data_IF_802967302692
#
_entry.id   IF_802967302692
#
_cell.length_a   1.000
_cell.length_b   1.000
_cell.length_c   1.000
_cell.angle_alpha   90.00
_cell.angle_beta   90.00
_cell.angle_gamma   90.00
#
_symmetry.space_group_name_H-M   'P 1'
#
loop_
_entity.id
_entity.type
_entity.pdbx_description
1 polymer ?
#
# COMPACT_ATOMS: atom_id res chain seq x y z
N UNK A 1 -41.93 -3.91 10.45
CA UNK A 1 -40.57 -4.62 9.74
C UNK A 1 -39.56 -3.01 9.22
N UNK A 2 -38.99 -3.34 10.20
CA UNK A 2 -37.84 -2.14 10.22
C UNK A 2 -37.15 -2.81 8.88
N UNK A 3 -36.49 -2.20 7.82
CA UNK A 3 -36.30 -2.04 7.36
C UNK A 3 -34.36 -1.67 7.43
N UNK A 4 -33.43 -2.14 7.61
CA UNK A 4 -32.09 -2.37 8.43
C UNK A 4 -31.72 -1.91 6.89
N UNK A 5 -31.66 -0.47 6.35
CA UNK A 5 -30.88 -0.13 5.62
C UNK A 5 -29.13 -0.46 6.01
N UNK A 6 -28.58 -2.06 5.00
CA UNK A 6 -27.61 -3.09 5.65
C UNK A 6 -25.93 -2.39 5.98
N UNK A 7 -26.43 -1.34 7.33
CA UNK A 7 -25.13 -0.90 7.61
C UNK A 7 -25.16 1.00 7.26
N UNK A 8 -26.82 1.41 7.64
CA UNK A 8 -27.03 2.67 8.10
C UNK A 8 -26.08 3.10 9.34
N UNK A 9 -24.87 3.87 9.04
CA UNK A 9 -24.06 4.15 10.39
C UNK A 9 -24.59 5.19 10.85
N UNK A 10 -25.96 5.08 11.78
CA UNK A 10 -26.15 5.20 12.62
C UNK A 10 -25.16 6.64 12.78
N UNK A 11 -25.31 8.27 12.23
CA UNK A 11 -24.55 8.99 12.71
C UNK A 11 -22.99 9.07 12.79
N UNK A 12 -22.44 8.26 12.07
CA UNK A 12 -21.11 7.93 11.70
C UNK A 12 -20.20 7.30 12.99
N UNK A 13 -20.84 6.84 14.12
CA UNK A 13 -20.36 6.38 15.31
C UNK A 13 -19.83 4.88 14.85
N UNK A 14 -20.60 3.89 14.53
CA UNK A 14 -19.65 2.68 13.86
C UNK A 14 -18.53 2.87 13.20
N UNK A 15 -18.76 3.90 12.05
CA UNK A 15 -17.31 4.00 11.55
C UNK A 15 -16.10 5.16 11.89
N UNK A 16 -16.49 5.62 13.32
CA UNK A 16 -15.33 6.07 13.82
C UNK A 16 -14.75 5.04 14.86
N UNK A 17 -15.76 4.25 15.49
CA UNK A 17 -14.99 2.93 16.38
C UNK A 17 -14.55 2.03 16.08
N UNK A 18 -14.84 1.50 14.21
CA UNK A 18 -14.31 0.74 13.90
C UNK A 18 -12.83 1.18 12.76
N UNK A 19 -12.76 2.49 12.53
CA UNK A 19 -11.58 3.35 12.62
C UNK A 19 -10.69 3.29 13.21
N UNK A 20 -11.01 3.40 13.97
CA UNK A 20 -9.51 3.70 15.42
C UNK A 20 -9.52 1.90 15.77
N UNK A 21 -10.38 1.50 15.91
CA UNK A 21 -10.08 -0.33 15.98
C UNK A 21 -9.07 -0.68 14.92
N UNK A 22 -9.93 -0.81 13.93
CA UNK A 22 -8.88 -0.86 12.75
C UNK A 22 -7.44 -0.71 12.28
N UNK A 23 -7.33 0.43 12.73
CA UNK A 23 -5.54 1.48 12.84
C UNK A 23 -4.93 0.60 14.41
N UNK A 24 -5.85 0.48 15.37
CA UNK A 24 -5.26 -0.48 16.29
C UNK A 24 -4.58 -1.72 16.28
N UNK A 25 -5.32 -2.54 15.60
CA UNK A 25 -5.17 -3.99 15.17
C UNK A 25 -3.86 -3.72 14.20
N UNK A 26 -3.97 -3.04 13.08
CA UNK A 26 -2.62 -2.47 12.23
C UNK A 26 -1.27 -2.25 12.50
N UNK A 27 -1.50 -1.29 13.68
CA UNK A 27 -0.19 -0.77 14.06
C UNK A 27 0.52 -0.98 15.89
N UNK A 28 -0.84 -1.91 16.17
CA UNK A 28 -0.99 -1.77 17.33
C UNK A 28 0.60 -3.69 17.84
N UNK A 29 0.76 -3.63 18.98
CA UNK A 29 1.58 -4.46 19.57
C UNK A 29 1.17 -5.91 19.58
N UNK A 30 1.40 -6.88 19.17
CA UNK A 30 0.85 -8.13 19.06
C UNK A 30 0.29 -8.64 20.14
N UNK A 31 -0.87 -7.56 21.44
CA UNK A 31 -1.26 -7.93 22.62
C UNK A 31 -2.72 -8.00 22.45
N UNK A 32 -3.84 -8.81 23.02
CA UNK A 32 -5.19 -9.18 22.70
C UNK A 32 -6.08 -8.31 22.00
N UNK A 33 -6.73 -9.28 21.27
CA UNK A 33 -8.24 -9.23 20.52
C UNK A 33 -9.10 -10.22 20.68
N UNK A 34 -10.23 -9.80 20.73
CA UNK A 34 -11.62 -10.27 21.10
C UNK A 34 -11.83 -11.59 22.46
N UNK A 35 -12.33 -12.19 22.05
CA UNK A 35 -12.69 -13.51 22.72
C UNK A 35 -11.23 -13.76 23.88
N UNK A 36 -10.32 -14.23 23.06
CA UNK A 36 -8.86 -15.01 23.36
C UNK A 36 -7.92 -13.69 24.47
N UNK A 37 -8.60 -12.28 24.47
CA UNK A 37 -8.12 -11.48 25.43
C UNK A 37 -8.20 -11.70 26.42
N UNK A 38 -9.68 -12.07 26.67
CA UNK A 38 -10.77 -12.50 28.13
C UNK A 38 -9.46 -13.52 29.50
N UNK A 39 -9.76 -13.01 30.26
CA UNK A 39 -8.99 -13.97 31.14
C UNK A 39 -9.86 -15.17 31.24
N UNK A 40 -8.95 -16.55 31.63
CA UNK A 40 -9.79 -17.74 31.22
C UNK A 40 -10.98 -17.57 32.70
N UNK A 41 -12.12 -17.95 31.45
CA UNK A 41 -13.30 -17.91 32.15
C UNK A 41 -13.59 -19.59 32.20
N UNK A 42 -13.90 -20.21 34.09
CA UNK A 42 -13.67 -21.37 34.20
C UNK A 42 -14.59 -22.36 33.53
N UNK A 43 -15.81 -21.76 33.03
CA UNK A 43 -16.69 -22.48 32.27
C UNK A 43 -16.29 -22.42 30.74
N UNK A 44 -15.90 -22.21 29.96
CA UNK A 44 -15.26 -22.04 28.51
C UNK A 44 -14.05 -22.87 28.57
N UNK A 45 -13.68 -23.69 27.49
CA UNK A 45 -12.77 -24.41 26.86
C UNK A 45 -11.99 -23.21 26.21
N UNK A 46 -11.30 -22.84 26.90
CA UNK A 46 -10.10 -21.49 26.16
C UNK A 46 -8.95 -22.41 26.12
N UNK A 47 -8.37 -21.61 25.50
CA UNK A 47 -6.97 -22.39 25.10
C UNK A 47 -6.09 -22.03 25.96
N UNK A 48 -4.82 -22.67 26.37
CA UNK A 48 -3.87 -21.95 27.31
C UNK A 48 -3.48 -20.70 26.82
N UNK A 49 -2.50 -19.89 27.60
CA UNK A 49 -1.77 -18.91 27.39
C UNK A 49 -1.07 -18.67 26.11
N UNK A 50 -0.06 -19.57 25.94
CA UNK A 50 0.80 -19.46 24.62
C UNK A 50 -0.15 -20.41 23.63
N UNK A 51 -0.96 -20.46 23.95
CA UNK A 51 -1.88 -21.02 22.70
C UNK A 51 -2.72 -19.29 21.91
N UNK A 52 -3.16 -19.03 23.01
CA UNK A 52 -3.34 -17.58 23.04
C UNK A 52 -2.49 -16.26 22.43
N UNK A 53 -1.25 -16.95 22.80
CA UNK A 53 -0.57 -15.64 22.60
C UNK A 53 -0.22 -16.05 20.84
N UNK A 54 -0.25 -17.41 20.36
CA UNK A 54 0.13 -17.87 18.82
C UNK A 54 -0.88 -17.09 18.01
N UNK A 55 -2.13 -17.32 18.55
CA UNK A 55 -3.30 -17.33 17.94
C UNK A 55 -3.70 -15.75 17.84
N UNK A 56 -3.10 -15.12 18.99
CA UNK A 56 -2.91 -13.71 18.92
C UNK A 56 -1.92 -13.07 17.81
N UNK A 57 -0.96 -13.30 17.56
CA UNK A 57 0.26 -13.51 16.53
C UNK A 57 -0.31 -13.62 14.92
N UNK A 58 -0.63 -14.74 15.10
CA UNK A 58 -1.85 -15.41 13.72
C UNK A 58 -2.69 -14.51 13.24
N UNK A 59 -3.77 -13.81 14.22
CA UNK A 59 -4.23 -12.82 13.78
C UNK A 59 -3.65 -11.46 13.30
N UNK A 60 -2.68 -10.85 13.54
CA UNK A 60 -2.10 -9.66 13.68
C UNK A 60 -1.45 -10.23 12.54
N UNK A 61 -0.51 -10.76 11.90
CA UNK A 61 0.54 -11.44 10.82
C UNK A 61 -0.68 -11.62 9.50
N UNK A 62 -1.63 -12.08 9.83
CA UNK A 62 -2.80 -12.13 8.89
C UNK A 62 -3.62 -10.97 8.28
N UNK A 63 -4.32 -10.51 9.05
CA UNK A 63 -4.69 -9.27 8.97
C UNK A 63 -3.64 -8.10 8.33
N UNK A 64 -2.43 -8.20 9.04
CA UNK A 64 -1.73 -7.17 7.79
C UNK A 64 -1.05 -7.36 6.60
N UNK A 65 -0.73 -8.95 6.08
CA UNK A 65 -0.53 -9.55 5.28
C UNK A 65 -2.47 -9.32 4.27
N UNK A 66 -3.41 -9.28 4.98
CA UNK A 66 -4.49 -9.22 4.12
C UNK A 66 -4.44 -7.97 3.28
N UNK A 67 -4.00 -6.91 4.74
CA UNK A 67 -4.03 -5.07 3.73
C UNK A 67 -2.69 -5.23 3.34
N UNK A 68 -1.76 -5.73 3.02
CA UNK A 68 -0.82 -5.52 2.14
C UNK A 68 -1.41 -5.99 0.75
N UNK A 69 -1.61 -6.97 0.96
CA UNK A 69 -1.75 -7.58 -0.42
C UNK A 69 -2.72 -7.05 -0.91
N UNK A 70 -4.19 -6.80 -0.38
CA UNK A 70 -4.61 -5.63 -1.01
C UNK A 70 -4.53 -4.35 -1.54
N UNK A 71 -3.63 -3.67 -0.63
CA UNK A 71 -3.10 -2.10 -0.65
C UNK A 71 -2.52 -2.64 -2.08
N UNK A 72 -1.20 -3.48 -2.52
CA UNK A 72 -0.65 -4.05 -3.81
C UNK A 72 -1.72 -4.10 -4.75
N UNK A 73 -2.88 -4.29 -4.85
CA UNK A 73 -4.08 -4.29 -5.94
C UNK A 73 -3.90 -3.06 -7.04
N UNK A 74 -3.72 -2.05 -5.88
CA UNK A 74 -4.05 -0.27 -6.63
C UNK A 74 -2.68 0.05 -7.29
N UNK A 75 -1.63 -0.67 -7.56
CA UNK A 75 -0.36 -0.47 -7.63
C UNK A 75 0.09 -1.07 -9.09
N UNK A 76 -0.03 -0.08 -9.96
CA UNK A 76 0.85 -0.28 -11.35
C UNK A 76 2.43 -1.06 -11.36
N UNK A 77 2.98 -1.50 -12.23
CA UNK A 77 4.51 -2.18 -12.48
C UNK A 77 5.08 -0.55 -12.33
N UNK A 78 4.50 0.75 -12.59
CA UNK A 78 5.38 2.13 -12.75
C UNK A 78 5.54 1.97 -11.02
N UNK A 79 4.95 1.56 -9.60
CA UNK A 79 4.87 1.64 -8.31
C UNK A 79 3.38 3.16 -8.09
N UNK A 80 2.93 3.35 -9.09
CA UNK A 80 1.64 4.52 -9.33
C UNK A 80 0.62 3.95 -8.24
N UNK A 81 0.15 4.49 -7.56
CA UNK A 81 -1.34 3.80 -6.64
C UNK A 81 -2.05 4.56 -7.01
N UNK A 82 -2.97 3.79 -7.44
CA UNK A 82 -4.86 3.71 -7.62
C UNK A 82 -5.62 3.87 -6.63
N UNK A 83 -5.90 4.11 -5.52
CA UNK A 83 -6.44 3.24 -4.28
C UNK A 83 -8.13 3.11 -4.76
N UNK A 84 -8.90 3.86 -6.01
CA UNK A 84 -10.07 3.61 -6.19
C UNK A 84 -9.78 2.30 -6.93
N UNK A 85 -8.77 1.55 -7.50
CA UNK A 85 -8.91 0.54 -8.44
C UNK A 85 -8.33 -0.39 -7.68
N UNK A 86 -8.32 -0.31 -6.42
CA UNK A 86 -7.70 -2.13 -5.71
C UNK A 86 -9.30 -2.41 -5.44
N UNK A 87 -9.25 -4.02 -5.75
CA UNK A 87 -10.00 -5.40 -5.90
C UNK A 87 -9.58 -6.42 -5.42
N UNK A 88 -10.44 -7.30 -4.58
CA UNK A 88 -10.12 -8.74 -4.28
C UNK A 88 -10.73 -9.24 -5.24
N UNK A 89 -9.88 -9.79 -6.11
CA UNK A 89 -10.22 -10.99 -7.31
C UNK A 89 -10.67 -12.13 -6.92
N UNK A 90 -10.98 -13.21 -7.65
CA UNK A 90 -11.09 -14.54 -7.52
C UNK A 90 -10.47 -15.38 -8.70
N UNK A 91 -9.59 -14.61 -9.89
CA UNK A 91 -8.99 -14.58 -11.03
C UNK A 91 -8.12 -15.14 -10.75
N UNK A 92 -7.08 -16.41 -11.09
CA UNK A 92 -5.28 -16.79 -10.65
C UNK A 92 -4.67 -15.97 -11.33
N UNK A 93 -4.95 -15.16 -12.55
CA UNK A 93 -3.98 -14.64 -13.24
C UNK A 93 -3.34 -13.20 -12.57
N UNK A 94 -4.73 -12.78 -11.93
CA UNK A 94 -4.38 -11.47 -11.30
C UNK A 94 -4.76 -11.04 -9.62
N UNK A 95 -4.70 -12.47 -9.08
CA UNK A 95 -5.27 -12.39 -7.77
C UNK A 95 -4.14 -11.87 -6.42
N UNK A 96 -4.73 -10.75 -5.89
CA UNK A 96 -4.05 -10.39 -5.01
C UNK A 96 -3.21 -11.78 -4.32
N UNK A 97 -1.92 -11.91 -3.87
CA UNK A 97 -1.20 -12.36 -3.06
C UNK A 97 -0.90 -11.90 -1.58
N UNK A 98 -1.50 -12.86 -0.88
CA UNK A 98 -0.75 -11.95 0.75
C UNK A 98 0.75 -13.21 0.69
N UNK A 99 1.39 -12.62 1.01
CA UNK A 99 2.44 -13.22 2.19
C UNK A 99 3.04 -13.03 3.40
N UNK A 100 2.09 -14.11 4.22
CA UNK A 100 2.69 -14.42 5.70
C UNK A 100 3.40 -14.25 6.44
N UNK A 101 4.43 -15.22 5.88
CA UNK A 101 6.13 -15.18 6.60
C UNK A 101 7.16 -15.33 5.27
N UNK A 102 8.32 -15.57 5.30
CA UNK A 102 9.14 -15.74 4.63
C UNK A 102 8.90 -17.11 4.20
N UNK A 103 8.61 -17.64 5.24
CA UNK A 103 8.69 -19.53 5.04
C UNK A 103 7.41 -19.83 4.41
N UNK A 104 6.31 -19.28 4.98
CA UNK A 104 4.86 -19.51 4.02
C UNK A 104 5.06 -19.31 2.25
N UNK A 105 4.06 -20.81 1.97
CA UNK A 105 3.85 -20.15 0.17
C UNK A 105 2.96 -19.02 0.14
N UNK A 106 3.03 -18.29 -0.66
CA UNK A 106 2.01 -17.12 -1.11
C UNK A 106 0.92 -17.73 -1.27
N UNK A 107 -0.48 -16.58 -0.33
CA UNK A 107 -1.31 -17.51 -0.77
C UNK A 107 -2.53 -16.23 -1.19
N UNK A 108 -3.51 -16.62 -2.17
CA UNK A 108 -4.60 -15.98 -2.71
C UNK A 108 -5.53 -15.23 -2.27
N UNK A 109 -5.85 -13.97 -1.60
CA UNK A 109 -6.25 -13.15 -0.43
C UNK A 109 -8.03 -13.96 -0.88
N UNK A 110 -8.75 -14.08 -2.00
CA UNK A 110 -9.69 -14.54 -2.26
C UNK A 110 -10.11 -15.99 -1.48
N UNK A 111 -9.02 -17.03 -2.09
CA UNK A 111 -9.20 -18.40 -1.36
C UNK A 111 -9.26 -18.60 0.23
N UNK A 112 -8.61 -17.47 1.02
CA UNK A 112 -8.78 -17.39 2.20
C UNK A 112 -10.40 -16.66 2.67
N UNK A 113 -10.63 -15.98 2.37
CA UNK A 113 -12.11 -15.55 2.23
C UNK A 113 -13.05 -16.41 1.90
N UNK A 114 -12.61 -17.68 1.12
CA UNK A 114 -13.17 -18.02 0.53
C UNK A 114 -13.83 -19.60 1.50
N UNK A 115 -12.55 -20.51 2.03
CA UNK A 115 -12.62 -20.85 3.02
C UNK A 115 -12.67 -20.61 4.38
N UNK A 116 -12.86 -19.42 4.51
CA UNK A 116 -13.47 -19.55 5.79
C UNK A 116 -15.12 -19.12 5.26
N UNK A 117 -15.61 -18.63 4.23
CA UNK A 117 -16.82 -18.79 4.44
C UNK A 117 -17.60 -19.87 4.18
N UNK A 118 -16.97 -20.86 3.63
CA UNK A 118 -17.45 -22.65 3.67
C UNK A 118 -17.85 -23.15 5.26
N UNK A 119 -16.81 -22.57 6.62
CA UNK A 119 -16.84 -22.60 7.71
C UNK A 119 -18.35 -22.02 8.44
N UNK A 120 -17.82 -20.37 8.01
CA UNK A 120 -18.62 -19.38 9.41
C UNK A 120 -20.03 -18.93 8.19
N UNK A 121 -20.38 -19.28 6.78
CA UNK A 121 -21.50 -19.26 6.38
C UNK A 121 -22.21 -17.65 6.19
N UNK A 122 -21.40 -16.96 5.25
CA UNK A 122 -22.27 -15.37 5.89
C UNK A 122 -23.73 -15.71 4.79
N UNK A 123 -24.19 -14.49 5.16
CA UNK A 123 -25.59 -14.49 4.86
C UNK A 123 -25.71 -13.16 4.04
N UNK A 124 -26.63 -13.81 3.08
CA UNK A 124 -27.00 -12.40 1.83
C UNK A 124 -27.92 -11.34 2.70
N UNK A 125 -27.24 -10.09 2.66
CA UNK A 125 -27.85 -8.92 2.81
C UNK A 125 -28.91 -8.62 1.81
N UNK A 126 -30.24 -8.15 1.85
CA UNK A 126 -30.56 -6.88 1.02
C UNK A 126 -30.53 -5.56 1.38
N UNK A 127 -29.38 -4.62 0.88
CA UNK A 127 -29.23 -3.29 1.46
C UNK A 127 -30.93 -2.45 0.66
N UNK A 128 -30.92 -1.05 1.78
CA UNK A 128 -31.95 -0.52 0.97
C UNK A 128 -32.07 -0.02 -0.30
N UNK A 129 -30.88 0.27 -0.91
CA UNK A 129 -31.17 0.42 -2.09
C UNK A 129 -31.46 -0.64 -3.29
N UNK A 130 -31.96 -2.26 -2.65
CA UNK A 130 -31.99 -3.03 -3.35
C UNK A 130 -30.39 -4.18 -4.16
N UNK A 131 -29.20 -3.57 -3.43
CA UNK A 131 -27.93 -4.07 -3.95
C UNK A 131 -28.09 -5.43 -2.79
N UNK A 132 -27.27 -6.33 -3.17
CA UNK A 132 -27.01 -7.23 -2.42
C UNK A 132 -25.77 -7.20 -1.83
N UNK A 133 -25.64 -7.36 -0.46
CA UNK A 133 -24.18 -7.54 0.40
C UNK A 133 -23.89 -8.47 1.08
N UNK A 134 -23.10 -9.37 1.24
CA UNK A 134 -22.43 -10.36 2.25
C UNK A 134 -22.19 -10.05 3.53
N UNK A 135 -23.14 -10.32 4.37
CA UNK A 135 -23.15 -10.43 6.13
C UNK A 135 -22.31 -11.27 6.50
N UNK A 136 -21.14 -10.70 7.02
CA UNK A 136 -20.09 -11.62 7.61
C UNK A 136 -20.32 -11.26 9.24
N UNK A 137 -21.25 -12.84 10.15
CA UNK A 137 -20.44 -12.51 11.17
C UNK A 137 -19.41 -12.93 12.07
N UNK A 138 -19.20 -12.36 13.01
CA UNK A 138 -18.11 -12.65 13.53
C UNK A 138 -17.78 -14.09 13.96
N UNK A 139 -16.64 -15.07 13.03
CA UNK A 139 -17.02 -16.56 13.53
C UNK A 139 -16.98 -16.77 15.62
N UNK A 140 -18.16 -17.70 15.18
CA UNK A 140 -17.79 -18.40 16.84
C UNK A 140 -17.06 -19.37 17.04
N UNK A 141 -16.70 -19.17 18.44
CA UNK A 141 -15.93 -19.61 19.21
C UNK A 141 -16.42 -21.28 19.12
N UNK A 142 -16.22 -22.28 18.79
CA UNK A 142 -16.89 -23.57 18.82
C UNK A 142 -15.82 -24.88 19.10
N UNK A 143 -15.37 -24.69 19.85
CA UNK A 143 -14.20 -25.69 20.36
C UNK A 143 -12.74 -25.93 19.16
N UNK A 144 -12.65 -24.98 18.37
CA UNK A 144 -12.03 -24.80 16.86
C UNK A 144 -10.21 -24.57 17.24
N UNK A 145 -9.99 -25.17 16.73
CA UNK A 145 -8.16 -24.75 16.79
C UNK A 145 -8.19 -23.61 16.86
N UNK A 146 -7.42 -22.56 18.00
CA UNK A 146 -7.06 -21.07 18.57
C UNK A 146 -6.65 -20.62 17.04
N UNK A 147 -5.50 -20.98 16.06
CA UNK A 147 -5.08 -20.42 15.17
C UNK A 147 -6.30 -20.21 14.19
N UNK A 148 -6.52 -21.28 14.18
CA UNK A 148 -7.76 -21.05 12.41
C UNK A 148 -8.50 -20.22 12.89
N UNK A 149 -9.38 -20.21 13.96
CA UNK A 149 -10.54 -18.94 15.04
C UNK A 149 -9.53 -17.94 14.16
N UNK A 150 -8.32 -17.12 14.94
CA UNK A 150 -7.43 -16.17 14.49
C UNK A 150 -7.59 -16.19 13.12
N UNK A 151 -7.52 -17.13 12.35
CA UNK A 151 -7.22 -16.61 10.59
C UNK A 151 -8.71 -16.22 10.03
N UNK A 152 -9.90 -17.06 10.50
CA UNK A 152 -11.58 -16.44 10.23
C UNK A 152 -11.41 -14.85 11.08
N UNK A 153 -11.31 -15.10 12.19
CA UNK A 153 -11.39 -13.37 12.83
C UNK A 153 -10.32 -12.51 11.90
N UNK A 154 -9.15 -12.68 11.86
CA UNK A 154 -8.60 -11.69 10.35
C UNK A 154 -9.45 -11.13 9.41
N UNK A 155 -9.87 -12.53 8.71
CA UNK A 155 -10.71 -12.34 7.23
C UNK A 155 -12.22 -11.68 8.00
N UNK A 156 -12.37 -11.86 9.06
CA UNK A 156 -13.57 -10.71 8.92
C UNK A 156 -13.62 -9.26 9.37
N UNK A 157 -12.56 -8.96 10.61
CA UNK A 157 -11.85 -7.55 10.15
C UNK A 157 -11.45 -7.12 8.92
N UNK A 158 -10.75 -7.34 8.33
CA UNK A 158 -10.54 -7.47 6.69
C UNK A 158 -11.67 -7.47 5.67
N UNK A 159 -12.58 -8.37 5.58
CA UNK A 159 -14.24 -7.98 5.14
C UNK A 159 -14.64 -6.89 5.09
N UNK A 160 -14.84 -6.61 6.53
CA UNK A 160 -15.31 -5.34 7.67
C UNK A 160 -14.77 -3.81 6.75
N UNK A 161 -13.32 -4.20 7.03
CA UNK A 161 -12.74 -3.23 6.47
C UNK A 161 -13.09 -3.00 4.79
N UNK A 162 -13.41 -3.79 4.16
CA UNK A 162 -13.51 -3.68 2.56
C UNK A 162 -14.81 -3.26 2.27
N UNK A 163 -16.13 -3.50 3.06
CA UNK A 163 -17.11 -3.02 2.70
C UNK A 163 -17.49 -1.71 3.54
N UNK A 164 -16.11 -0.65 4.21
CA UNK A 164 -16.23 0.47 4.38
C UNK A 164 -15.53 0.99 3.60
N UNK A 165 -16.06 2.51 3.53
CA UNK A 165 -15.65 3.75 2.94
C UNK A 165 -13.50 3.81 3.36
N UNK A 166 -13.09 3.66 4.41
CA UNK A 166 -12.23 3.22 4.43
C UNK A 166 -11.06 2.20 3.92
N UNK A 167 -11.79 1.27 3.69
CA UNK A 167 -10.83 0.44 1.92
C UNK A 167 -10.41 1.05 0.81
N UNK A 168 -10.76 2.54 0.81
CA UNK A 168 -9.66 3.21 -0.71
C UNK A 168 -8.96 4.14 0.24
N UNK A 169 -9.14 4.75 1.61
CA UNK A 169 -8.32 5.86 2.39
C UNK A 169 -6.98 5.09 3.07
N UNK A 170 -7.29 3.90 3.25
CA UNK A 170 -6.16 2.99 4.38
C UNK A 170 -5.15 3.05 3.15
N UNK A 171 -3.43 3.17 4.07
CA UNK A 171 -2.52 3.03 3.26
C UNK A 171 -1.49 3.23 3.78
N UNK A 172 -0.25 2.44 3.90
CA UNK A 172 0.92 2.12 4.48
C UNK A 172 2.10 3.42 4.28
N UNK A 173 2.54 3.33 5.02
CA UNK A 173 3.63 4.50 5.21
C UNK A 173 4.87 4.31 4.30
N UNK A 174 5.31 4.49 3.19
CA UNK A 174 6.21 4.17 2.02
C UNK A 174 7.46 4.15 3.13
N UNK A 175 7.67 5.03 4.11
CA UNK A 175 9.00 5.45 4.74
C UNK A 175 9.03 3.80 5.56
N UNK A 176 10.37 3.22 4.93
CA UNK A 176 11.21 1.84 5.80
C UNK A 176 11.27 2.17 7.42
N UNK A 177 11.36 2.41 7.78
CA UNK A 177 11.30 2.91 9.40
C UNK A 177 9.89 2.69 10.18
N UNK A 178 9.26 3.49 9.09
CA UNK A 178 7.64 3.85 10.17
C UNK A 178 7.06 2.33 9.76
N UNK A 179 6.57 2.74 8.07
CA UNK A 179 5.86 1.39 7.76
C UNK A 179 4.26 0.94 8.51
N UNK A 180 4.06 1.98 9.09
CA UNK A 180 2.78 2.27 9.95
C UNK A 180 1.56 2.27 9.02
N UNK A 181 0.15 1.71 9.63
CA UNK A 181 -0.59 2.01 8.70
C UNK A 181 -1.76 3.31 8.71
N UNK A 182 -1.99 3.85 8.36
CA UNK A 182 -2.71 5.49 8.12
C UNK A 182 -4.22 5.46 7.07
N UNK A 183 -5.17 5.80 7.63
CA UNK A 183 -6.10 6.92 7.02
C UNK A 183 -5.97 8.03 6.72
N UNK A 184 -6.00 8.00 5.30
CA UNK A 184 -6.21 9.67 4.63
C UNK A 184 -7.39 10.13 5.09
N UNK A 185 -7.49 11.72 5.24
CA UNK A 185 -8.60 12.65 5.60
C UNK A 185 -9.70 12.33 4.49
N UNK A 186 -9.12 12.63 3.24
CA UNK A 186 -9.96 12.16 1.95
C UNK A 186 -9.92 10.89 1.46
N UNK A 187 -10.07 10.40 0.27
CA UNK A 187 -10.39 9.51 -0.37
C UNK A 187 -9.50 10.43 -2.22
N UNK A 188 -8.29 9.99 -2.25
CA UNK A 188 -7.67 10.25 -3.49
C UNK A 188 -8.17 10.21 -4.68
N UNK A 189 -8.54 11.64 -5.12
CA UNK A 189 -8.96 11.37 -6.58
C UNK A 189 -8.12 11.02 -8.04
N UNK A 190 -6.78 11.00 -7.25
CA UNK A 190 -5.60 11.28 -8.48
C UNK A 190 -5.12 10.21 -7.75
N UNK A 191 -4.26 9.60 -9.06
CA UNK A 191 -3.25 8.76 -8.81
C UNK A 191 -2.22 9.19 -7.64
N UNK A 192 -1.35 8.59 -6.91
CA UNK A 192 -0.38 8.60 -5.94
C UNK A 192 0.62 8.29 -6.67
N UNK A 193 1.55 9.36 -7.00
CA UNK A 193 3.31 9.13 -7.51
C UNK A 193 4.24 8.69 -6.35
N UNK A 194 4.55 7.72 -6.12
CA UNK A 194 5.89 7.73 -5.29
C UNK A 194 5.43 7.12 -3.79
N UNK A 195 4.47 6.31 -3.60
CA UNK A 195 3.72 6.04 -2.72
C UNK A 195 3.25 7.03 -1.19
N UNK A 196 3.09 6.53 -0.10
CA UNK A 196 2.08 7.13 0.64
C UNK A 196 2.99 7.42 1.74
N UNK A 197 2.75 8.28 2.64
CA UNK A 197 3.78 8.81 3.25
C UNK A 197 2.49 9.21 5.07
N UNK A 198 2.69 8.81 6.03
CA UNK A 198 1.81 8.92 7.13
C UNK A 198 1.87 10.59 7.44
N UNK A 199 1.42 11.22 8.57
CA UNK A 199 1.12 12.29 8.94
C UNK A 199 2.62 12.96 9.42
N UNK A 200 3.21 11.99 10.23
CA UNK A 200 4.75 12.08 10.67
C UNK A 200 5.66 11.78 9.89
N UNK A 201 5.64 11.12 8.81
CA UNK A 201 6.65 11.08 8.05
C UNK A 201 6.82 11.98 6.30
N UNK A 202 5.75 12.81 6.84
CA UNK A 202 5.15 13.81 5.29
C UNK A 202 6.55 14.85 4.89
N UNK A 203 7.54 14.63 5.87
CA UNK A 203 8.37 15.95 5.54
C UNK A 203 9.64 14.96 4.57
N UNK A 204 9.49 13.84 5.51
CA UNK A 204 10.68 13.08 4.63
C UNK A 204 10.36 12.40 3.54
N UNK A 205 9.17 12.32 3.21
CA UNK A 205 8.34 12.18 1.87
C UNK A 205 8.13 13.43 0.70
N UNK A 206 8.43 14.64 1.04
CA UNK A 206 8.71 15.67 0.43
C UNK A 206 10.28 15.82 -0.29
N UNK A 207 10.91 15.55 0.60
CA UNK A 207 12.41 15.57 0.95
C UNK A 207 13.02 14.38 -0.79
N UNK A 208 12.61 13.32 0.12
CA UNK A 208 12.48 12.18 -0.94
C UNK A 208 11.67 12.50 -2.51
N UNK A 209 10.80 13.31 -2.66
CA UNK A 209 10.38 13.35 -4.09
C UNK A 209 11.06 15.03 -4.36
N UNK A 210 10.99 15.80 -4.05
CA UNK A 210 12.85 16.53 -4.01
C UNK A 210 13.77 15.85 -4.56
N UNK A 211 14.35 15.22 -3.90
CA UNK A 211 15.53 14.53 -4.49
C UNK A 211 15.22 13.77 -5.80
N UNK A 212 14.18 12.92 -5.88
CA UNK A 212 13.99 12.18 -7.03
C UNK A 212 13.70 13.32 -8.28
N UNK A 213 13.25 14.36 -7.97
CA UNK A 213 12.69 15.24 -8.98
C UNK A 213 13.92 16.10 -10.02
N UNK A 214 14.91 16.04 -8.76
CA UNK A 214 16.37 16.83 -8.97
C UNK A 214 16.90 15.37 -9.77
N UNK A 215 17.04 14.18 -9.45
CA UNK A 215 18.12 13.32 -10.28
C UNK A 215 17.40 12.94 -11.69
N UNK A 216 15.93 13.27 -11.74
CA UNK A 216 15.41 12.94 -12.81
C UNK A 216 15.84 14.19 -13.92
N UNK A 217 15.64 14.91 -13.32
CA UNK A 217 16.28 16.71 -13.89
C UNK A 217 17.21 16.03 -14.46
N UNK A 218 18.61 15.89 -13.51
CA UNK A 218 19.94 15.65 -13.78
C UNK A 218 19.90 14.74 -15.15
N UNK A 219 19.42 13.75 -14.53
CA UNK A 219 19.27 12.54 -15.89
C UNK A 219 18.76 13.12 -17.41
N UNK A 220 17.86 14.12 -16.89
CA UNK A 220 17.11 14.27 -18.58
C UNK A 220 18.14 15.36 -18.86
N UNK A 221 19.06 16.25 -18.54
CA UNK A 221 20.13 16.93 -18.68
C UNK A 221 21.57 16.37 -19.39
N UNK A 222 21.80 15.50 -18.48
CA UNK A 222 22.90 14.41 -18.78
C UNK A 222 22.49 13.97 -20.46
N UNK A 223 21.58 13.32 -20.26
CA UNK A 223 21.17 12.78 -21.56
C UNK A 223 21.08 13.98 -23.00
N UNK A 224 20.29 15.35 -22.52
CA UNK A 224 20.53 15.94 -23.52
C UNK A 224 22.22 16.32 -24.00
N UNK A 225 22.65 16.59 -22.94
CA UNK A 225 24.11 16.46 -22.88
C UNK A 225 25.06 15.76 -23.60
N UNK A 226 24.72 14.49 -23.43
CA UNK A 226 25.31 13.38 -24.16
C UNK A 226 24.74 13.62 -26.13
N UNK A 227 23.62 13.96 -26.73
CA UNK A 227 23.04 14.05 -27.55
C UNK A 227 23.90 15.44 -27.82
N UNK A 228 24.27 16.39 -27.37
CA UNK A 228 25.11 17.43 -27.74
C UNK A 228 26.55 16.94 -28.04
N UNK A 229 26.63 16.52 -27.10
CA UNK A 229 28.41 15.63 -27.20
C UNK A 229 29.32 15.38 -28.09
N UNK A 230 27.85 14.45 -29.09
CA UNK A 230 28.05 13.81 -30.34
C UNK A 230 27.97 14.72 -31.44
N UNK A 231 26.94 15.46 -31.31
CA UNK A 231 26.74 16.36 -32.54
C UNK A 231 27.67 17.57 -32.99
N UNK A 232 28.46 18.09 -31.71
CA UNK A 232 29.42 19.05 -31.88
C UNK A 232 30.61 18.13 -32.81
N UNK A 233 31.36 17.58 -32.84
CA UNK A 233 31.96 16.98 -33.47
C UNK A 233 31.89 17.04 -35.23
N UNK A 234 30.81 17.43 -35.79
CA UNK A 234 30.05 17.18 -37.25
C UNK A 234 29.79 18.64 -37.10
N UNK A 235 29.48 19.46 -36.23
CA UNK A 235 28.61 20.80 -36.50
C UNK A 235 29.71 21.98 -35.64
N UNK A 236 30.52 22.11 -34.91
CA UNK A 236 30.79 22.65 -34.08
C UNK A 236 32.32 22.90 -33.44
N UNK A 237 33.13 22.25 -34.75
CA UNK A 237 34.73 21.47 -33.83
C UNK A 237 35.51 22.85 -33.53
N UNK A 238 35.13 23.97 -33.92
CA UNK A 238 35.92 25.21 -33.90
C UNK A 238 35.61 26.21 -32.55
N UNK A 239 34.42 25.96 -31.70
CA UNK A 239 33.61 26.12 -30.39
C UNK A 239 34.03 25.33 -29.40
N UNK A 240 34.71 25.58 -28.02
CA UNK A 240 35.26 25.12 -27.06
C UNK A 240 33.90 23.90 -26.88
N UNK A 241 34.08 22.42 -26.43
CA UNK A 241 33.20 21.72 -26.72
C UNK A 241 31.82 21.91 -25.18
N UNK A 242 32.86 22.06 -24.27
CA UNK A 242 32.22 22.37 -23.17
C UNK A 242 30.94 23.51 -23.12
N UNK A 243 31.70 24.97 -23.75
CA UNK A 243 31.13 26.06 -23.75
C UNK A 243 29.74 25.62 -25.06
N UNK A 244 29.70 25.03 -25.76
CA UNK A 244 28.69 24.46 -26.95
C UNK A 244 27.92 23.19 -26.68
N UNK A 245 27.81 22.61 -25.76
CA UNK A 245 27.24 21.61 -24.89
C UNK A 245 26.43 22.39 -23.79
N UNK A 246 27.07 23.12 -23.38
CA UNK A 246 26.41 24.01 -22.22
C UNK A 246 25.35 24.99 -22.61
N UNK A 247 25.60 25.38 -23.80
CA UNK A 247 24.95 26.48 -24.71
C UNK A 247 23.38 25.60 -25.03
N UNK A 248 23.78 24.27 -25.42
CA UNK A 248 22.72 23.54 -26.12
C UNK A 248 21.97 22.85 -24.54
N UNK A 249 22.36 22.87 -23.98
CA UNK A 249 21.37 22.11 -22.72
C UNK A 249 20.57 23.29 -21.93
N UNK A 250 21.03 24.53 -22.06
CA UNK A 250 20.50 25.87 -22.08
C UNK A 250 19.40 26.16 -22.67
N UNK A 251 19.38 26.15 -23.94
CA UNK A 251 18.79 26.45 -24.97
C UNK A 251 17.06 25.45 -24.92
N UNK A 252 17.36 24.72 -23.92
CA UNK A 252 16.22 23.24 -23.69
C UNK A 252 15.84 23.76 -22.32
N UNK A 253 16.66 23.64 -21.08
CA UNK A 253 16.19 24.01 -19.92
C UNK A 253 16.97 25.06 -19.48
N UNK A 254 16.92 26.45 -20.23
CA UNK A 254 17.94 27.36 -19.35
C UNK A 254 17.07 28.18 -18.36
N UNK A 255 15.28 28.25 -18.68
CA UNK A 255 14.51 28.56 -17.75
C UNK A 255 14.21 28.05 -16.74
N UNK A 256 14.38 26.78 -16.51
CA UNK A 256 14.49 26.22 -15.14
C UNK A 256 15.18 25.76 -14.69
N UNK A 257 16.86 26.14 -15.29
CA UNK A 257 18.23 25.09 -14.84
C UNK A 257 18.96 25.85 -15.80
N UNK A 258 19.77 26.76 -15.34
CA UNK A 258 21.05 27.31 -15.89
C UNK A 258 22.51 26.32 -16.08
N UNK A 259 22.86 26.52 -16.67
CA UNK A 259 24.50 25.47 -16.21
C UNK A 259 25.74 26.29 -17.01
N UNK A 260 26.66 26.26 -16.31
CA UNK A 260 27.82 26.66 -16.51
C UNK A 260 28.90 25.10 -17.33
N UNK A 261 29.88 25.68 -18.27
CA UNK A 261 30.78 25.19 -19.01
C UNK A 261 31.29 23.92 -17.80
N UNK A 262 31.51 24.26 -16.50
CA UNK A 262 32.05 23.95 -15.72
C UNK A 262 31.38 22.48 -15.25
N UNK A 263 30.02 22.91 -15.83
CA UNK A 263 29.00 21.65 -14.91
C UNK A 263 29.40 20.67 -16.08
N UNK A 264 29.25 20.39 -17.06
CA UNK A 264 29.38 19.67 -18.52
C UNK A 264 31.11 19.03 -18.02
N UNK A 265 31.99 19.93 -18.00
CA UNK A 265 33.19 19.24 -17.41
C UNK A 265 33.45 18.45 -16.11
N UNK A 266 32.63 18.74 -15.40
CA UNK A 266 32.88 17.84 -14.09
C UNK A 266 31.42 16.85 -13.89
N UNK A 267 30.72 16.47 -15.30
CA UNK A 267 30.15 15.44 -15.48
C UNK A 267 30.62 14.54 -16.85
N UNK A 268 31.45 14.99 -17.22
CA UNK A 268 32.31 14.53 -18.17
C UNK A 268 31.60 13.21 -18.52
N UNK A 269 32.59 12.60 -17.65
CA UNK A 269 32.17 10.91 -17.80
C UNK A 269 30.86 10.22 -17.96
N UNK A 270 30.09 10.88 -17.02
CA UNK A 270 28.32 10.77 -17.15
C UNK A 270 27.40 10.98 -18.28
N UNK A 271 28.43 11.96 -19.03
CA UNK A 271 27.91 12.46 -19.86
C UNK A 271 28.44 11.36 -21.50
N UNK A 272 29.52 10.77 -21.22
CA UNK A 272 30.08 9.88 -22.49
C UNK A 272 29.69 8.53 -21.80
N UNK A 273 29.09 8.40 -21.02
CA UNK A 273 28.70 6.57 -20.63
C UNK A 273 27.12 6.66 -21.15
N UNK A 274 26.57 8.01 -21.42
CA UNK A 274 24.94 8.23 -22.15
C UNK A 274 25.33 8.13 -23.71
N UNK A 275 26.70 8.58 -23.99
CA UNK A 275 26.55 8.68 -25.70
C UNK A 275 27.04 6.69 -26.27
N UNK A 276 27.59 6.41 -25.78
CA UNK A 276 27.74 5.08 -25.65
C UNK A 276 26.87 4.04 -24.88
N UNK A 277 25.84 4.00 -25.14
CA UNK A 277 24.54 2.73 -24.65
C UNK A 277 25.40 1.40 -24.87
N UNK A 278 25.89 0.18 -24.24
CA UNK A 278 26.27 -1.29 -24.19
C UNK A 278 24.53 -1.33 -24.27
#
# INVERSE_FOLDING_TARGET
>A
MQIYDGKNHAGGRYERFFRDLILDFLNGEATHWGLLAWKRIPELNLPSEAECEAASAAFFIRLRAFVDGFLQTGIDSNRIETPSSRRVRASVDEAPIMTVSADEAPVVIFDEIQASWLRNQPMPLLNGDGTMAIGVNQPRWKNQDPILYARDMATHYFQELLASPLSTRIGKCTNPTCKRYFLRKRQRKTAIKRGSYCGSCKLVGGAERTRASRERLKQEMLRAAAKAWREWGTRARRTDRAVWVAKHVNNTFGKSCFIHPKWVNQNREAIERYCDPE
#
